data_IF_724722202118
#
_entry.id   IF_724722202118
#
_cell.length_a   1.000
_cell.length_b   1.000
_cell.length_c   1.000
_cell.angle_alpha   90.00
_cell.angle_beta   90.00
_cell.angle_gamma   90.00
#
_symmetry.space_group_name_H-M   'P 1'
#
loop_
_entity.id
_entity.type
_entity.pdbx_description
1 polymer ?
#
# COMPACT_ATOMS: atom_id res chain seq x y z
N UNK A 1 -24.14 14.14 -15.83
CA UNK A 1 -23.23 14.78 -14.37
C UNK A 1 -22.82 13.16 -14.01
N UNK A 2 -21.14 13.20 -14.02
CA UNK A 2 -20.81 11.92 -13.93
C UNK A 2 -20.22 12.41 -12.14
N UNK A 3 -20.88 11.92 -11.43
CA UNK A 3 -20.61 11.60 -10.31
C UNK A 3 -19.31 11.34 -9.79
N UNK A 4 -18.15 12.21 -9.49
CA UNK A 4 -17.16 11.53 -8.99
C UNK A 4 -17.44 10.95 -7.34
N UNK A 5 -17.18 9.73 -7.57
CA UNK A 5 -17.32 9.39 -6.41
C UNK A 5 -15.82 9.68 -5.57
N UNK A 6 -15.73 9.84 -4.54
CA UNK A 6 -14.71 10.36 -3.67
C UNK A 6 -14.12 9.39 -3.60
N UNK A 7 -12.56 9.10 -3.73
CA UNK A 7 -11.85 8.31 -3.48
C UNK A 7 -11.66 8.60 -1.95
N UNK A 8 -11.99 7.41 -0.89
CA UNK A 8 -11.31 7.37 0.49
C UNK A 8 -9.39 7.56 0.51
N UNK A 9 -8.89 8.53 0.49
CA UNK A 9 -7.76 8.63 0.56
C UNK A 9 -7.70 8.21 2.49
N UNK A 10 -6.97 7.08 2.81
CA UNK A 10 -6.79 7.16 3.96
C UNK A 10 -4.55 7.18 3.74
N UNK A 11 -4.32 7.99 4.71
CA UNK A 11 -3.26 7.63 5.54
C UNK A 11 -2.76 6.80 6.56
N UNK A 12 -1.88 4.88 6.10
CA UNK A 12 -1.52 4.35 7.11
C UNK A 12 -0.09 4.41 7.57
N UNK A 13 0.13 3.78 8.59
CA UNK A 13 1.57 3.56 8.82
C UNK A 13 2.18 2.32 9.22
N UNK A 14 3.21 1.79 8.70
CA UNK A 14 3.72 0.62 8.51
C UNK A 14 4.85 0.80 9.42
N UNK A 15 5.60 -0.48 9.58
CA UNK A 15 6.59 -0.84 10.45
C UNK A 15 7.46 -1.85 8.85
N UNK A 16 8.78 -1.32 8.90
CA UNK A 16 9.96 -2.40 7.83
C UNK A 16 10.76 -2.87 8.53
N UNK A 17 11.18 -4.27 9.16
CA UNK A 17 11.96 -4.65 9.92
C UNK A 17 12.71 -5.29 8.90
N UNK A 18 14.36 -5.31 9.41
CA UNK A 18 15.08 -6.13 8.48
C UNK A 18 15.73 -6.91 9.64
N UNK A 19 15.90 -8.26 9.20
CA UNK A 19 16.27 -9.54 10.25
C UNK A 19 17.79 -9.74 9.37
N UNK A 20 18.51 -10.67 10.54
CA UNK A 20 19.44 -11.19 10.43
C UNK A 20 19.38 -12.59 9.63
N UNK A 21 20.24 -13.16 9.55
CA UNK A 21 20.55 -14.70 9.00
C UNK A 21 19.52 -15.64 9.59
N UNK A 22 19.75 -15.76 11.28
CA UNK A 22 18.99 -16.10 12.52
C UNK A 22 17.34 -15.92 12.54
N UNK A 23 17.07 -14.97 11.97
CA UNK A 23 15.89 -14.25 12.21
C UNK A 23 15.06 -13.30 12.74
N UNK A 24 16.74 -12.89 13.89
CA UNK A 24 16.60 -11.67 14.54
C UNK A 24 15.71 -9.87 13.98
N UNK A 25 15.71 -9.26 14.62
CA UNK A 25 15.49 -7.74 14.19
C UNK A 25 16.72 -7.13 14.56
N UNK A 26 17.17 -6.80 13.53
CA UNK A 26 18.63 -5.66 13.37
C UNK A 26 18.71 -4.38 12.92
N UNK A 27 17.12 -4.19 12.80
CA UNK A 27 16.71 -2.49 12.18
C UNK A 27 15.23 -2.80 12.24
N UNK A 28 14.94 -1.80 12.27
CA UNK A 28 13.05 -1.17 12.45
C UNK A 28 13.32 0.25 12.16
N UNK A 29 12.37 0.43 10.53
CA UNK A 29 11.99 2.20 9.89
C UNK A 29 10.53 1.87 10.69
N UNK A 30 10.32 3.21 10.46
CA UNK A 30 8.80 3.49 10.21
C UNK A 30 8.14 3.78 8.80
N UNK A 31 7.25 3.23 8.14
CA UNK A 31 6.97 4.41 7.20
C UNK A 31 5.70 4.31 7.30
N UNK A 32 5.47 5.37 5.81
CA UNK A 32 3.75 6.14 6.10
C UNK A 32 3.59 6.29 4.61
N UNK A 33 2.09 5.81 4.33
CA UNK A 33 2.02 5.44 2.53
C UNK A 33 0.29 5.86 2.90
N UNK A 34 -0.21 5.92 1.24
CA UNK A 34 -1.49 6.63 1.02
C UNK A 34 -2.27 5.28 0.80
N UNK A 35 -3.25 4.56 1.56
CA UNK A 35 -4.50 3.78 1.06
C UNK A 35 -5.76 4.10 0.88
N UNK A 36 -6.23 3.79 -0.52
CA UNK A 36 -7.30 3.93 -1.30
C UNK A 36 -8.06 2.63 -1.49
N UNK A 37 -9.36 2.95 -0.85
CA UNK A 37 -10.56 2.19 -1.41
C UNK A 37 -11.60 2.22 -2.20
N UNK A 38 -11.76 1.38 -2.99
CA UNK A 38 -13.08 1.28 -4.04
C UNK A 38 -13.74 0.31 -4.21
N UNK A 39 -15.25 0.95 -3.77
CA UNK A 39 -16.23 0.15 -4.05
C UNK A 39 -16.69 -0.60 -5.35
N UNK A 40 -16.50 -1.69 -5.90
CA UNK A 40 -16.91 -1.84 -7.41
C UNK A 40 -18.25 -2.48 -7.52
N UNK A 41 -19.15 -2.20 -6.38
CA UNK A 41 -20.83 -3.01 -6.22
C UNK A 41 -20.19 -4.49 -6.23
N UNK A 42 -21.63 -4.91 -5.72
CA UNK A 42 -21.82 -6.42 -5.55
C UNK A 42 -21.07 -6.88 -4.63
N UNK A 43 -20.65 -6.70 -3.34
CA UNK A 43 -19.80 -6.41 -2.24
C UNK A 43 -18.45 -7.02 -2.41
N UNK A 44 -17.82 -6.30 -3.74
CA UNK A 44 -16.74 -6.46 -4.35
C UNK A 44 -16.11 -5.33 -3.78
N UNK A 45 -14.61 -5.36 -3.09
CA UNK A 45 -13.67 -4.11 -2.87
C UNK A 45 -12.54 -4.08 -3.61
N UNK A 46 -12.12 -2.98 -4.11
CA UNK A 46 -10.80 -2.97 -4.24
C UNK A 46 -9.91 -1.65 -3.67
N UNK A 47 -8.84 -2.93 -2.72
CA UNK A 47 -7.92 -2.26 -2.22
C UNK A 47 -6.41 -1.83 -2.66
N UNK A 48 -5.96 -0.48 -2.57
CA UNK A 48 -5.04 -0.34 -3.10
C UNK A 48 -4.21 1.00 -2.24
N UNK A 49 -2.61 0.47 -2.23
CA UNK A 49 -2.11 1.41 -1.60
C UNK A 49 -0.65 1.79 -2.95
N UNK A 50 -0.95 3.29 -2.73
CA UNK A 50 0.37 4.23 -3.33
C UNK A 50 1.81 3.74 -3.25
N UNK A 51 2.39 3.52 -4.18
CA UNK A 51 3.43 3.86 -3.91
C UNK A 51 4.03 5.09 -4.69
N UNK A 52 5.08 5.25 -4.02
CA UNK A 52 6.18 7.04 -3.71
C UNK A 52 6.76 6.53 -5.62
N UNK A 53 7.12 7.36 -5.93
CA UNK A 53 7.91 7.50 -7.19
C UNK A 53 8.61 6.78 -7.59
N UNK A 54 8.90 5.43 -8.62
CA UNK A 54 10.38 4.87 -8.67
C UNK A 54 9.70 3.79 -9.84
N UNK A 55 10.69 3.41 -10.08
CA UNK A 55 10.82 2.14 -11.20
C UNK A 55 10.04 0.79 -11.14
N UNK A 56 8.81 0.24 -10.68
CA UNK A 56 8.57 -1.20 -10.28
C UNK A 56 8.64 -2.29 -11.45
N UNK A 57 9.66 -2.68 -11.25
CA UNK A 57 9.32 -4.05 -12.78
C UNK A 57 8.46 -4.88 -12.25
N UNK A 58 7.34 -4.62 -12.76
CA UNK A 58 6.32 -5.48 -12.20
C UNK A 58 6.48 -6.71 -12.87
N UNK A 59 7.33 -8.04 -12.51
CA UNK A 59 7.94 -9.44 -13.36
C UNK A 59 8.40 -9.11 -14.56
N UNK A 60 9.36 -10.26 -14.24
CA UNK A 60 10.51 -10.43 -15.43
C UNK A 60 10.03 -11.30 -15.98
N UNK A 61 9.95 -11.56 -17.27
CA UNK A 61 10.02 -12.32 -18.60
C UNK A 61 10.91 -11.66 -19.71
#
# INVERSE_FOLDING_TARGET
MIQQREAIIKEFTFDVVKVNSQGQIVEQSRGQNKYFVEDLGNEITLEMVSITEGTFIMGIH
#
